data_IF_637587702966
#
_entry.id   IF_637587702966
#
_cell.length_a   1.000
_cell.length_b   1.000
_cell.length_c   1.000
_cell.angle_alpha   90.00
_cell.angle_beta   90.00
_cell.angle_gamma   90.00
#
_symmetry.space_group_name_H-M   'P 1'
#
loop_
_entity.id
_entity.type
_entity.pdbx_description
1 polymer ?
#
# COMPACT_ATOMS: atom_id res chain seq x y z
N UNK A 1 -1.80 -3.48 -4.91
CA UNK A 1 -0.70 -4.60 -4.69
C UNK A 1 -0.86 -5.52 -5.74
N UNK A 2 0.35 -6.11 -6.17
CA UNK A 2 0.68 -7.02 -6.79
C UNK A 2 0.37 -8.48 -6.57
N UNK A 3 0.11 -8.11 -5.25
CA UNK A 3 -0.75 -9.89 -4.34
C UNK A 3 -2.35 -9.57 -4.16
N UNK A 4 -3.34 -10.17 -4.27
CA UNK A 4 -4.21 -9.56 -3.91
C UNK A 4 -4.80 -10.44 -2.15
N UNK A 5 -3.44 -11.44 -1.98
CA UNK A 5 -3.42 -11.58 -0.56
C UNK A 5 -2.55 -10.97 0.46
N UNK A 6 -1.89 -9.76 -0.07
CA UNK A 6 -0.87 -9.35 0.92
C UNK A 6 -2.00 -8.36 1.18
N UNK A 7 -1.97 -7.91 2.93
CA UNK A 7 -2.68 -6.86 3.77
C UNK A 7 -2.03 -5.25 3.84
N UNK A 8 -2.15 -4.47 4.26
CA UNK A 8 -1.83 -3.07 4.34
C UNK A 8 -0.42 -3.43 5.35
N UNK A 9 -1.10 -3.96 6.39
CA UNK A 9 -0.40 -4.01 7.83
C UNK A 9 0.54 -4.87 7.53
N UNK A 10 0.61 -6.38 6.75
CA UNK A 10 1.94 -6.98 6.29
C UNK A 10 2.67 -6.39 5.24
N UNK A 11 2.34 -5.91 4.30
CA UNK A 11 3.37 -4.91 3.61
C UNK A 11 4.04 -4.07 4.37
N UNK A 12 3.73 -3.28 5.29
CA UNK A 12 4.39 -2.26 6.14
C UNK A 12 5.47 -3.22 7.28
N UNK A 13 4.85 -4.18 7.69
CA UNK A 13 5.94 -5.24 8.81
C UNK A 13 6.69 -6.29 7.65
N UNK A 14 6.28 -6.12 6.47
CA UNK A 14 7.30 -7.14 5.81
C UNK A 14 8.07 -6.32 4.58
N UNK A 15 8.14 -4.66 4.75
CA UNK A 15 9.44 -3.74 3.50
C UNK A 15 8.22 -3.43 2.57
N UNK A 16 7.42 -4.89 1.53
CA UNK A 16 7.00 -4.26 0.34
C UNK A 16 7.49 -3.78 -0.39
N UNK A 17 8.89 -4.18 -1.21
CA UNK A 17 9.47 -3.44 -2.21
C UNK A 17 8.91 -4.04 -3.22
N UNK A 18 9.10 -2.82 -3.95
CA UNK A 18 8.38 -2.31 -5.06
C UNK A 18 8.92 -2.05 -6.45
N UNK A 19 8.66 -2.09 -7.84
CA UNK A 19 9.59 -1.27 -8.77
C UNK A 19 9.80 0.36 -8.68
N UNK A 20 8.47 0.67 -7.72
CA UNK A 20 9.33 2.29 -7.35
C UNK A 20 10.23 2.33 -6.53
N UNK A 21 10.25 1.93 -5.90
CA UNK A 21 10.83 2.00 -4.57
C UNK A 21 12.42 2.33 -4.78
N UNK A 22 13.15 2.25 -5.52
CA UNK A 22 14.74 2.54 -5.75
C UNK A 22 14.47 4.45 -5.74
N UNK A 23 13.32 5.27 -6.06
CA UNK A 23 13.07 6.10 -6.05
C UNK A 23 12.51 6.83 -5.29
N UNK A 24 11.56 6.18 -4.05
CA UNK A 24 10.75 6.94 -2.78
C UNK A 24 10.89 6.06 -1.61
N UNK A 25 11.95 4.87 -1.73
CA UNK A 25 11.80 4.11 -0.70
C UNK A 25 11.10 2.93 -0.27
N UNK A 26 11.35 1.55 0.65
CA UNK A 26 9.93 1.15 0.99
C UNK A 26 8.85 1.17 0.92
N UNK A 27 7.79 0.35 1.42
CA UNK A 27 6.44 0.99 1.65
C UNK A 27 6.36 1.66 3.01
N UNK A 28 7.13 1.41 3.48
CA UNK A 28 7.24 1.75 4.95
C UNK A 28 6.79 3.36 4.79
N UNK A 29 8.31 3.56 4.01
CA UNK A 29 8.70 4.80 3.57
C UNK A 29 7.52 6.22 3.43
N UNK A 30 6.24 5.71 2.90
CA UNK A 30 5.61 6.42 2.29
C UNK A 30 3.91 6.60 2.72
N UNK A 31 4.33 5.67 4.39
CA UNK A 31 3.26 5.83 5.08
C UNK A 31 3.43 6.85 6.39
N UNK A 32 2.41 8.22 6.56
CA UNK A 32 2.09 8.77 7.18
C UNK A 32 2.38 8.11 8.79
N UNK A 33 1.92 7.33 9.10
CA UNK A 33 1.15 6.85 10.48
C UNK A 33 0.66 5.40 10.36
N UNK A 34 1.08 4.81 11.86
CA UNK A 34 0.17 3.37 11.74
C UNK A 34 -0.69 3.33 13.53
N UNK A 35 -1.85 2.89 13.19
CA UNK A 35 -2.31 2.09 14.16
C UNK A 35 -1.43 0.92 14.67
N UNK A 36 -1.13 0.73 15.40
CA UNK A 36 -1.12 -1.04 16.11
C UNK A 36 -1.39 -1.29 17.27
N UNK A 37 -1.79 -2.50 17.58
CA UNK A 37 -2.08 -3.38 18.94
C UNK A 37 -0.68 -3.91 19.59
N UNK A 38 -0.53 -3.31 20.48
CA UNK A 38 1.01 -4.19 21.23
C UNK A 38 0.79 -5.65 21.82
N UNK A 39 1.65 -6.17 22.34
CA UNK A 39 1.87 -7.18 22.90
C UNK A 39 0.97 -7.40 24.21
N UNK A 40 1.12 -6.02 24.86
CA UNK A 40 0.35 -5.93 25.99
C UNK A 40 -1.00 -5.43 26.10
N UNK A 41 -1.46 -5.73 25.08
CA UNK A 41 -2.76 -5.26 24.20
C UNK A 41 -3.14 -3.55 24.64
N UNK A 42 -2.32 -2.89 24.64
CA UNK A 42 -2.96 -1.53 24.07
C UNK A 42 -2.51 -0.69 22.79
N UNK A 43 -3.23 -0.47 22.52
CA UNK A 43 -3.62 0.29 21.13
C UNK A 43 -2.69 1.72 20.91
N UNK A 44 -2.06 1.75 20.14
CA UNK A 44 -0.86 3.36 20.06
C UNK A 44 -0.67 3.62 18.23
N UNK A 45 -1.00 4.65 18.11
CA UNK A 45 -0.49 5.85 17.29
C UNK A 45 0.66 5.85 17.13
N UNK A 46 1.96 5.81 16.06
CA UNK A 46 2.96 5.46 15.94
C UNK A 46 2.93 6.64 14.64
N UNK A 47 3.59 7.59 14.54
CA UNK A 47 4.51 8.17 13.04
C UNK A 47 6.16 8.81 13.26
N UNK A 48 6.66 9.08 12.44
CA UNK A 48 7.84 9.93 12.18
C UNK A 48 8.10 11.46 13.35
N UNK A 49 6.87 11.56 13.92
CA UNK A 49 6.73 12.59 14.70
C UNK A 49 6.52 11.82 16.36
N UNK A 50 5.87 10.92 16.29
CA UNK A 50 5.27 10.61 17.39
C UNK A 50 5.52 9.11 18.29
N UNK A 51 6.11 8.60 19.08
CA UNK A 51 6.38 7.22 18.88
C UNK A 51 7.25 6.81 17.68
N UNK A 52 8.28 7.60 16.82
CA UNK A 52 8.78 7.06 15.85
C UNK A 52 10.14 5.88 16.25
N UNK A 53 10.60 5.47 17.19
CA UNK A 53 10.74 4.13 17.28
C UNK A 53 10.51 3.13 17.21
N UNK A 54 8.90 3.55 17.57
CA UNK A 54 8.05 2.48 17.49
C UNK A 54 7.60 2.20 15.82
N UNK A 55 7.08 3.45 15.48
CA UNK A 55 7.13 3.68 14.23
C UNK A 55 8.08 3.09 12.66
N UNK A 56 9.46 3.48 13.55
CA UNK A 56 10.55 3.05 12.07
C UNK A 56 10.83 1.28 12.97
N UNK A 57 10.60 1.24 14.02
CA UNK A 57 10.94 -0.45 14.34
C UNK A 57 9.85 -1.40 13.82
N UNK A 58 8.47 -0.94 13.80
CA UNK A 58 7.58 -1.93 13.37
C UNK A 58 7.77 -2.04 12.40
N UNK A 59 8.46 -1.33 11.58
CA UNK A 59 8.63 -1.54 10.13
C UNK A 59 9.54 -2.82 9.73
N UNK A 60 9.62 -3.80 8.75
CA UNK A 60 10.20 -4.92 8.60
C UNK A 60 10.46 -5.96 10.41
N UNK A 61 9.39 -5.61 11.22
CA UNK A 61 9.31 -6.27 12.42
C UNK A 61 8.88 -7.94 11.88
N UNK A 62 8.33 -7.73 10.99
CA UNK A 62 7.24 -9.18 10.42
C UNK A 62 6.77 -9.50 11.71
N UNK A 63 5.90 -8.71 12.39
CA UNK A 63 4.74 -8.41 13.45
C UNK A 63 5.46 -8.39 14.80
N UNK A 64 6.42 -8.98 15.01
CA UNK A 64 6.91 -8.97 16.55
C UNK A 64 6.96 -7.93 17.47
N UNK A 65 6.40 -6.47 16.62
CA UNK A 65 6.11 -5.64 17.96
C UNK A 65 4.53 -5.64 18.58
N UNK A 66 3.86 -5.94 17.57
CA UNK A 66 2.31 -5.80 17.55
C UNK A 66 2.01 -5.88 16.12
N UNK A 67 0.84 -6.03 16.40
CA UNK A 67 -0.52 -6.11 15.19
C UNK A 67 -0.61 -4.29 14.41
N UNK A 68 -0.32 -4.11 13.20
CA UNK A 68 -0.89 -3.32 12.34
C UNK A 68 -2.48 -3.22 12.24
N UNK A 69 -2.84 -2.52 12.40
CA UNK A 69 -4.66 -1.97 12.50
C UNK A 69 -5.44 -1.47 11.49
N UNK A 70 -4.19 -0.38 11.66
CA UNK A 70 -4.86 0.53 10.70
C UNK A 70 -3.46 1.71 10.08
N UNK A 71 -3.25 2.31 8.57
CA UNK A 71 -2.60 2.87 7.84
C UNK A 71 -2.89 3.64 6.46
N UNK A 72 -4.34 3.12 6.00
CA UNK A 72 -4.57 4.45 5.14
C UNK A 72 -6.22 4.55 4.64
N UNK A 73 -6.71 5.61 5.36
CA UNK A 73 -7.93 6.10 4.78
C UNK A 73 -8.98 5.96 3.18
N UNK A 74 -7.75 6.30 1.95
CA UNK A 74 -7.84 6.31 0.80
C UNK A 74 -8.01 4.58 0.01
N UNK A 75 -7.47 3.87 1.02
CA UNK A 75 -7.19 2.39 0.77
C UNK A 75 -8.71 2.06 1.39
N UNK A 76 -9.18 2.19 2.51
CA UNK A 76 -10.55 1.60 2.80
C UNK A 76 -11.61 1.94 2.13
N UNK A 77 -11.41 3.40 1.41
CA UNK A 77 -12.80 3.94 0.85
C UNK A 77 -12.34 3.07 -0.33
N UNK A 78 -11.50 2.91 -0.92
CA UNK A 78 -11.64 2.22 -2.45
C UNK A 78 -11.62 0.46 -2.19
N UNK A 79 -11.55 0.34 -1.26
CA UNK A 79 -12.53 -1.48 -0.59
C UNK A 79 -14.05 -1.65 0.04
N UNK A 80 -14.42 -0.31 0.01
CA UNK A 80 -16.00 -0.48 0.30
C UNK A 80 -16.28 -0.23 -0.68
N UNK A 81 -15.87 0.03 -2.03
CA UNK A 81 -16.51 -0.16 -3.48
C UNK A 81 -16.33 -1.65 -4.02
N UNK A 82 -17.41 -2.42 -3.35
CA UNK A 82 -17.56 -3.73 -4.37
C UNK A 82 -17.31 -3.63 -5.76
N UNK A 83 -17.52 -3.60 -5.91
CA UNK A 83 -16.96 -3.28 -8.33
C UNK A 83 -15.27 -3.25 -8.45
N UNK A 84 -14.87 -3.38 -7.20
CA UNK A 84 -13.47 -2.77 -7.52
C UNK A 84 -12.84 -4.21 -7.29
N UNK A 85 -12.06 -4.91 -8.32
CA UNK A 85 -11.55 -5.96 -8.26
C UNK A 85 -10.20 -6.32 -7.99
N UNK A 86 -9.39 -5.00 -8.69
CA UNK A 86 -7.91 -4.14 -8.36
C UNK A 86 -7.69 -3.06 -7.63
N UNK A 87 -6.85 -3.56 -6.76
CA UNK A 87 -5.86 -2.22 -6.72
C UNK A 87 -4.87 -2.35 -5.89
N UNK A 88 -4.30 -1.26 -6.79
CA UNK A 88 -2.88 -0.50 -6.92
C UNK A 88 -2.86 0.45 -6.45
N UNK A 89 -1.56 0.71 -5.42
CA UNK A 89 -0.56 1.94 -4.74
C UNK A 89 0.54 2.21 -5.10
N UNK A 90 0.42 3.29 -6.11
CA UNK A 90 1.65 3.98 -6.57
C UNK A 90 2.24 5.00 -6.00
N UNK A 91 3.13 4.95 -5.13
CA UNK A 91 3.79 6.37 -4.41
C UNK A 91 4.61 7.02 -5.39
N UNK A 92 4.56 8.30 -5.89
CA UNK A 92 4.89 9.33 -6.48
C UNK A 92 6.34 9.83 -6.00
N UNK A 93 5.91 10.21 -4.87
CA UNK A 93 6.73 11.29 -3.84
C UNK A 93 6.26 11.17 -2.34
N UNK A 94 7.33 11.22 -1.24
CA UNK A 94 6.44 11.32 0.05
C UNK A 94 5.09 11.46 0.51
N UNK A 95 5.01 12.49 -0.39
CA UNK A 95 3.27 13.22 0.47
C UNK A 95 2.21 13.23 -1.24
N UNK A 96 2.76 12.13 -2.22
CA UNK A 96 1.95 11.84 -2.96
C UNK A 96 1.97 10.75 -3.47
N UNK A 97 0.79 9.85 -3.54
CA UNK A 97 0.73 8.71 -4.22
C UNK A 97 -0.74 8.74 -4.87
N UNK A 98 -1.10 7.88 -6.13
CA UNK A 98 -1.82 7.19 -6.58
C UNK A 98 -2.81 5.98 -5.84
N UNK A 99 -3.60 5.85 -5.90
CA UNK A 99 -4.76 4.75 -5.72
C UNK A 99 -5.50 4.37 -7.09
N UNK A 100 -4.88 3.21 -7.68
CA UNK A 100 -5.65 2.42 -8.99
C UNK A 100 -6.52 2.00 -8.71
N UNK A 101 -7.48 2.16 -8.90
CA UNK A 101 -8.83 0.76 -8.46
C UNK A 101 -8.82 0.54 -9.98
N UNK A 102 -9.51 -1.18 -10.07
CA UNK A 102 -9.77 -1.15 -11.27
C UNK A 102 -10.68 -2.72 -11.85
N UNK A 103 -11.22 -2.26 -12.46
CA UNK A 103 -12.42 -4.17 -12.25
C UNK A 103 -12.10 -4.91 -13.69
N UNK A 104 -12.13 -5.92 -13.14
CA UNK A 104 -11.71 -7.05 -14.37
C UNK A 104 -13.05 -7.01 -15.14
N UNK A 105 -12.69 -6.95 -16.61
CA UNK A 105 -13.57 -7.39 -17.37
C UNK A 105 -12.81 -8.35 -18.68
N UNK A 106 -13.75 -9.09 -19.20
CA UNK A 106 -13.02 -9.75 -20.78
C UNK A 106 -13.63 -9.04 -21.75
N UNK A 107 -14.60 -8.25 -21.66
CA UNK A 107 -14.95 -7.30 -22.44
C UNK A 107 -13.93 -5.77 -22.78
N UNK A 108 -13.65 -5.44 -23.73
CA UNK A 108 -13.28 -4.17 -24.20
C UNK A 108 -14.44 -3.23 -25.05
N UNK A 109 -14.93 -2.29 -24.56
CA UNK A 109 -15.88 -1.21 -24.84
C UNK A 109 -15.37 -1.17 -26.11
N UNK A 110 -16.60 -1.15 -27.08
CA UNK A 110 -16.83 -0.58 -28.53
C UNK A 110 -15.74 0.80 -28.96
N UNK A 111 -14.93 0.61 -29.69
CA UNK A 111 -14.10 1.78 -30.20
C UNK A 111 -13.10 1.59 -29.22
N UNK A 112 -12.55 1.49 -28.24
CA UNK A 112 -11.28 1.36 -27.53
C UNK A 112 -9.99 0.64 -27.93
N UNK A 113 -9.20 1.68 -28.39
CA UNK A 113 -8.22 1.39 -29.26
C UNK A 113 -6.68 0.34 -27.84
N UNK A 114 -6.44 -0.72 -28.68
CA UNK A 114 -5.69 -1.90 -28.13
C UNK A 114 -4.21 -1.14 -27.70
N UNK A 115 -4.12 -0.86 -26.57
CA UNK A 115 -2.85 0.11 -26.24
C UNK A 115 -1.87 -0.91 -26.14
N UNK A 116 -0.39 -1.38 -25.81
CA UNK A 116 0.43 -2.62 -25.56
C UNK A 116 1.07 -1.63 -24.36
N UNK A 117 1.95 -2.45 -23.73
CA UNK A 117 3.21 -1.67 -23.16
C UNK A 117 4.46 -2.32 -22.63
N UNK A 118 4.34 -3.58 -23.84
CA UNK A 118 5.28 -4.81 -23.68
C UNK A 118 6.66 -4.58 -24.73
N UNK A 119 6.19 -3.23 -25.39
CA UNK A 119 7.62 -3.31 -26.40
C UNK A 119 8.38 -1.63 -25.78
N UNK A 120 9.77 -1.90 -25.75
CA UNK A 120 10.08 -0.54 -25.30
C UNK A 120 9.98 0.54 -25.95
N UNK A 121 9.44 1.08 -27.46
CA UNK A 121 8.61 1.95 -27.79
C UNK A 121 6.59 1.73 -27.89
N UNK A 122 6.51 0.99 -27.11
CA UNK A 122 5.27 1.13 -26.65
C UNK A 122 4.69 3.01 -25.94
N UNK A 123 4.05 3.29 -26.09
CA UNK A 123 4.11 4.69 -25.03
C UNK A 123 3.84 4.60 -23.67
#
# INVERSE_FOLDING_TARGET
MEFPGISVGGGFAGTAGESSSFRYGFFDRTINWIEMVLANGEIVKASSTSKSDLFYGAASSFGTLGVIAEAQVEIEKATEDTSTHYLDGIMYSKDNGVICVGRLTNDVPADTPVQGFTRPTDP
#
